data_IF_308181046795
#
_entry.id   IF_308181046795
#
_cell.length_a   1.000
_cell.length_b   1.000
_cell.length_c   1.000
_cell.angle_alpha   90.00
_cell.angle_beta   90.00
_cell.angle_gamma   90.00
#
_symmetry.space_group_name_H-M   'P 1'
#
loop_
_entity.id
_entity.type
_entity.pdbx_description
1 polymer ?
#
# COMPACT_ATOMS: atom_id res chain seq x y z
N UNK A 1 2.23 -66.61 18.44
CA UNK A 1 1.87 -66.19 16.76
C UNK A 1 2.18 -64.46 17.44
N UNK A 2 2.95 -63.99 16.48
CA UNK A 2 2.82 -62.51 15.85
C UNK A 2 2.42 -61.51 14.81
N UNK A 3 2.01 -60.97 14.51
CA UNK A 3 1.82 -60.07 13.40
C UNK A 3 0.59 -58.81 13.75
N UNK A 4 0.96 -57.31 14.72
CA UNK A 4 0.03 -56.69 13.87
C UNK A 4 0.31 -55.91 12.19
N UNK A 5 -0.73 -56.09 11.51
CA UNK A 5 -0.44 -55.66 10.33
C UNK A 5 -1.70 -54.34 9.81
N UNK A 6 -1.38 -53.28 9.17
CA UNK A 6 -1.99 -51.83 9.24
C UNK A 6 -1.76 -51.35 7.64
N UNK A 7 -2.83 -51.54 6.90
CA UNK A 7 -3.37 -50.42 5.73
C UNK A 7 -4.02 -49.87 5.67
N UNK A 8 -4.26 -48.78 4.85
CA UNK A 8 -4.94 -47.54 4.57
C UNK A 8 -5.77 -47.81 3.19
N UNK A 9 -7.31 -48.08 2.64
CA UNK A 9 -7.17 -46.69 1.37
C UNK A 9 -8.46 -46.05 1.84
N UNK A 10 -8.66 -45.15 0.55
CA UNK A 10 -8.93 -43.36 1.16
C UNK A 10 -10.75 -43.05 0.02
N UNK A 11 -11.14 -41.89 0.59
CA UNK A 11 -11.95 -41.45 -0.07
C UNK A 11 -12.29 -40.09 0.59
N UNK A 12 -12.14 -38.56 0.14
CA UNK A 12 -11.65 -38.27 -1.06
C UNK A 12 -11.39 -36.32 -0.55
N UNK A 13 -11.08 -36.14 -1.52
CA UNK A 13 -10.84 -34.50 -1.89
C UNK A 13 -11.95 -33.89 -2.00
N UNK A 14 -12.08 -32.61 -1.05
CA UNK A 14 -13.15 -31.56 -0.85
C UNK A 14 -12.67 -29.98 -0.23
N UNK A 15 -11.52 -30.26 0.85
CA UNK A 15 -11.70 -29.08 1.70
C UNK A 15 -9.98 -28.65 2.08
N UNK A 16 -8.58 -29.14 0.77
CA UNK A 16 -7.42 -28.72 0.39
C UNK A 16 -7.21 -27.89 -0.66
N UNK A 17 -7.93 -26.68 -1.06
CA UNK A 17 -7.13 -26.26 -2.15
C UNK A 17 -7.17 -24.95 -2.55
N UNK A 18 -7.79 -23.91 -1.50
CA UNK A 18 -7.91 -22.28 -1.86
C UNK A 18 -7.02 -21.50 -0.58
N UNK A 19 -6.33 -21.81 -0.07
CA UNK A 19 -5.65 -20.69 0.64
C UNK A 19 -4.22 -20.94 1.35
N UNK A 20 -3.31 -21.20 0.36
CA UNK A 20 -1.81 -21.21 0.52
C UNK A 20 -1.57 -20.43 -0.69
N UNK A 21 -0.09 -19.55 0.17
CA UNK A 21 0.81 -18.63 -0.47
C UNK A 21 1.07 -17.35 0.34
N UNK A 22 2.01 -16.68 0.75
CA UNK A 22 3.32 -17.48 1.70
C UNK A 22 3.64 -16.58 2.85
N UNK A 23 3.61 -16.67 4.19
CA UNK A 23 3.41 -17.87 5.01
C UNK A 23 4.65 -18.16 5.45
N UNK A 24 5.66 -17.62 6.35
CA UNK A 24 6.70 -18.33 7.27
C UNK A 24 6.67 -17.32 8.51
N UNK A 25 6.91 -18.35 9.88
CA UNK A 25 6.80 -17.09 11.13
C UNK A 25 7.99 -16.36 11.09
N UNK A 26 8.99 -16.74 10.60
CA UNK A 26 10.31 -15.76 10.26
C UNK A 26 9.70 -14.52 9.56
N UNK A 27 9.22 -14.19 8.71
CA UNK A 27 8.96 -13.11 7.86
C UNK A 27 7.85 -12.14 9.23
N UNK A 28 6.77 -12.83 9.41
CA UNK A 28 6.50 -11.77 10.50
C UNK A 28 6.97 -11.68 12.18
N UNK A 29 7.97 -12.79 12.61
CA UNK A 29 8.67 -12.44 13.31
C UNK A 29 10.17 -10.94 12.87
N UNK A 30 10.91 -10.92 11.81
CA UNK A 30 11.18 -10.22 11.27
C UNK A 30 10.54 -8.65 11.50
N UNK A 31 9.20 -8.63 11.27
CA UNK A 31 8.51 -7.75 10.69
C UNK A 31 8.05 -6.61 11.97
N UNK A 32 8.03 -8.05 13.20
CA UNK A 32 7.52 -7.05 14.74
C UNK A 32 9.07 -6.50 14.90
N UNK A 33 10.11 -7.53 14.97
CA UNK A 33 11.61 -6.76 15.49
C UNK A 33 12.02 -5.34 14.41
N UNK A 34 11.96 -5.20 13.47
CA UNK A 34 12.08 -4.18 12.60
C UNK A 34 10.93 -2.61 13.33
N UNK A 35 9.81 -2.94 13.57
CA UNK A 35 8.85 -2.34 14.45
C UNK A 35 9.40 -1.83 15.97
N UNK A 36 10.36 -3.02 16.26
CA UNK A 36 10.52 -2.41 17.97
C UNK A 36 11.90 -1.34 17.81
N UNK A 37 12.25 -1.75 16.57
CA UNK A 37 13.88 -0.95 16.07
C UNK A 37 13.13 1.13 15.90
N UNK A 38 12.41 0.61 15.84
CA UNK A 38 11.68 2.60 14.77
C UNK A 38 11.72 3.24 16.09
N UNK A 39 11.64 2.55 17.99
CA UNK A 39 11.10 3.61 18.95
C UNK A 39 12.37 4.68 19.54
N UNK A 40 13.21 4.37 18.75
CA UNK A 40 15.10 4.31 19.26
C UNK A 40 15.36 6.02 18.99
N UNK A 41 14.80 6.29 17.56
CA UNK A 41 15.77 6.58 16.69
C UNK A 41 15.39 8.32 15.66
N UNK A 42 15.20 9.37 16.61
CA UNK A 42 14.28 10.49 15.08
C UNK A 42 15.44 11.34 15.66
N UNK A 43 16.07 11.84 14.35
CA UNK A 43 17.19 12.76 14.45
C UNK A 43 16.47 14.00 13.51
N UNK A 44 15.71 14.82 13.41
CA UNK A 44 15.33 16.02 12.57
C UNK A 44 14.27 16.70 12.99
N UNK A 45 14.04 17.39 13.76
CA UNK A 45 12.86 17.97 14.07
C UNK A 45 12.02 18.64 12.71
N UNK A 46 10.61 18.25 12.62
CA UNK A 46 9.65 20.02 12.89
C UNK A 46 8.41 19.18 13.77
N UNK A 47 8.05 20.04 15.03
CA UNK A 47 7.36 19.44 15.68
C UNK A 47 5.95 19.21 15.64
N UNK A 48 5.61 18.21 15.84
CA UNK A 48 3.97 17.78 16.52
C UNK A 48 4.35 16.47 17.37
N UNK A 49 3.83 16.49 18.78
CA UNK A 49 4.14 15.35 19.36
C UNK A 49 3.06 14.28 19.44
N UNK A 50 3.88 12.99 19.50
CA UNK A 50 3.55 11.78 19.96
C UNK A 50 1.49 11.69 20.11
N UNK A 51 1.26 10.42 19.54
CA UNK A 51 0.48 9.24 20.49
C UNK A 51 0.66 7.89 19.80
N UNK A 52 0.09 6.63 20.15
CA UNK A 52 -0.33 6.04 19.66
C UNK A 52 0.71 4.74 19.19
N UNK A 53 1.79 4.29 19.88
CA UNK A 53 2.22 3.14 19.14
C UNK A 53 1.29 1.56 19.09
N UNK A 54 0.32 1.97 18.53
CA UNK A 54 -0.63 0.47 18.21
C UNK A 54 -0.06 -0.53 17.12
N UNK A 55 -0.61 -1.48 17.86
CA UNK A 55 0.19 -2.87 16.95
C UNK A 55 -0.73 -3.41 15.64
N UNK A 56 -0.44 -2.59 14.78
CA UNK A 56 -1.54 -2.64 13.44
C UNK A 56 -1.46 -4.12 12.39
N UNK A 57 -0.78 -4.78 12.36
CA UNK A 57 -0.29 -6.29 11.40
C UNK A 57 -0.93 -7.16 12.23
N UNK A 58 -1.75 -6.99 13.02
CA UNK A 58 -3.27 -7.86 13.25
C UNK A 58 -4.06 -7.53 12.04
N UNK A 59 -4.18 -8.12 11.09
CA UNK A 59 -5.31 -7.85 9.96
C UNK A 59 -6.72 -7.18 10.87
N UNK A 60 -7.08 -5.99 10.57
CA UNK A 60 -7.99 -5.23 11.34
C UNK A 60 -9.30 -5.73 9.52
N UNK A 61 -10.17 -6.75 10.19
CA UNK A 61 -10.93 -6.91 9.04
C UNK A 61 -11.73 -5.45 8.55
N UNK A 62 -11.51 -5.22 7.21
CA UNK A 62 -11.84 -4.36 6.35
C UNK A 62 -12.88 -4.86 5.78
N UNK A 63 -14.09 -4.47 5.36
CA UNK A 63 -15.38 -4.34 4.92
C UNK A 63 -15.48 -3.74 3.58
N UNK A 64 -14.74 -4.30 2.54
CA UNK A 64 -14.54 -3.69 1.09
C UNK A 64 -15.96 -2.99 0.20
N UNK A 65 -16.88 -3.37 1.04
CA UNK A 65 -18.07 -2.92 0.03
C UNK A 65 -18.85 -1.36 1.05
N UNK A 66 -18.17 -1.39 2.04
CA UNK A 66 -18.35 0.17 2.28
C UNK A 66 -17.10 0.78 2.02
N UNK A 67 -17.72 2.52 1.56
CA UNK A 67 -16.36 3.12 0.80
C UNK A 67 -15.80 3.84 1.76
N UNK A 68 -16.05 4.26 3.09
CA UNK A 68 -15.40 4.90 4.18
C UNK A 68 -14.68 3.84 5.22
N UNK A 69 -15.16 3.06 4.97
CA UNK A 69 -13.87 1.67 5.68
C UNK A 69 -13.43 1.71 4.93
N UNK A 70 -12.64 1.35 3.65
CA UNK A 70 -11.67 1.09 2.91
C UNK A 70 -11.01 2.56 2.71
N UNK A 71 -11.39 3.26 2.41
CA UNK A 71 -10.60 4.97 2.67
C UNK A 71 -9.79 5.30 4.21
N UNK A 72 -10.48 4.89 5.04
CA UNK A 72 -9.72 5.35 6.70
C UNK A 72 -8.38 3.69 6.26
N UNK A 73 -8.82 2.82 6.10
CA UNK A 73 -7.85 1.42 6.36
C UNK A 73 -6.58 2.11 5.63
N UNK A 74 -7.35 2.62 3.96
CA UNK A 74 -5.82 3.84 3.28
C UNK A 74 -5.13 4.27 4.06
N UNK A 75 -5.82 5.39 4.35
CA UNK A 75 -5.48 6.50 5.42
C UNK A 75 -4.33 6.22 6.48
N UNK A 76 -4.66 5.10 7.25
CA UNK A 76 -4.51 4.56 7.97
C UNK A 76 -2.96 3.76 8.00
N UNK A 77 -2.59 3.13 6.90
CA UNK A 77 -1.86 2.00 6.03
C UNK A 77 -0.58 2.87 5.40
N UNK A 78 -1.39 3.95 5.05
CA UNK A 78 0.20 5.50 4.33
C UNK A 78 0.05 6.36 5.64
N UNK A 79 -0.60 6.09 6.88
CA UNK A 79 -0.13 6.69 8.20
C UNK A 79 1.08 6.36 8.79
N UNK A 80 1.02 5.08 8.77
CA UNK A 80 2.15 4.45 9.34
C UNK A 80 3.59 3.78 8.20
N UNK A 81 3.49 4.50 6.94
CA UNK A 81 4.47 4.87 6.26
C UNK A 81 5.14 5.94 6.91
N UNK A 82 6.38 6.02 6.53
CA UNK A 82 7.61 6.90 6.83
C UNK A 82 7.49 8.03 5.97
N UNK A 83 7.84 9.38 6.17
CA UNK A 83 7.58 10.30 5.12
C UNK A 83 8.42 10.63 4.21
N UNK A 84 9.25 9.98 4.16
CA UNK A 84 10.53 9.65 3.14
C UNK A 84 9.86 8.56 2.07
N UNK A 85 9.56 7.50 2.35
CA UNK A 85 8.71 6.57 1.27
C UNK A 85 7.83 6.86 0.79
N UNK A 86 6.65 7.71 1.54
CA UNK A 86 5.83 8.60 0.72
C UNK A 86 5.92 9.63 -0.06
N UNK A 87 7.09 10.07 0.47
CA UNK A 87 7.70 10.88 -0.90
C UNK A 87 8.24 10.08 -2.13
N UNK A 88 8.67 8.92 -2.30
CA UNK A 88 9.27 8.26 -3.07
C UNK A 88 8.57 7.33 -3.96
N UNK A 89 7.18 6.83 -3.26
CA UNK A 89 6.14 6.16 -3.91
C UNK A 89 5.33 7.38 -4.91
N UNK A 90 5.04 8.19 -4.01
CA UNK A 90 4.58 9.28 -4.68
C UNK A 90 4.93 9.98 -6.24
N UNK A 91 6.30 9.89 -6.22
CA UNK A 91 7.34 10.61 -7.24
C UNK A 91 7.07 9.39 -8.14
N UNK A 92 7.76 8.50 -8.04
CA UNK A 92 7.35 7.30 -9.01
C UNK A 92 5.79 6.93 -9.52
N UNK A 93 4.91 6.94 -8.85
CA UNK A 93 3.78 6.71 -9.02
C UNK A 93 2.81 8.05 -10.02
N UNK A 94 2.91 9.07 -9.47
CA UNK A 94 2.99 10.34 -10.80
C UNK A 94 3.78 10.46 -11.71
N UNK A 95 5.01 9.84 -11.84
CA UNK A 95 6.34 9.97 -13.42
C UNK A 95 5.33 8.65 -14.15
N UNK A 96 5.15 7.36 -13.26
CA UNK A 96 3.88 6.18 -13.98
C UNK A 96 3.00 6.72 -14.55
N UNK A 97 2.13 7.23 -14.16
CA UNK A 97 0.50 7.79 -14.50
C UNK A 97 0.30 8.64 -15.61
N UNK A 98 1.74 9.81 -15.08
CA UNK A 98 1.68 11.12 -16.47
C UNK A 98 3.28 10.91 -16.88
N UNK A 99 3.56 9.85 -17.46
CA UNK A 99 5.13 10.72 -19.02
C UNK A 99 5.12 11.77 -18.54
N UNK A 100 6.33 12.57 -18.39
CA UNK A 100 6.97 13.80 -18.88
C UNK A 100 6.08 14.83 -18.40
N UNK A 101 5.28 14.35 -17.33
CA UNK A 101 4.38 15.02 -16.51
C UNK A 101 5.20 16.57 -16.52
N UNK A 102 6.25 16.91 -15.84
CA UNK A 102 7.42 18.34 -15.68
C UNK A 102 6.89 18.75 -16.91
N UNK A 103 7.04 17.93 -18.08
CA UNK A 103 6.80 19.05 -19.54
C UNK A 103 5.41 19.52 -19.54
N UNK A 104 4.44 18.60 -19.73
CA UNK A 104 3.17 19.28 -19.54
C UNK A 104 2.39 19.81 -18.49
N UNK A 105 2.65 18.87 -17.25
CA UNK A 105 1.72 20.14 -16.15
C UNK A 105 3.24 20.73 -14.93
N UNK A 106 3.77 20.86 -15.11
CA UNK A 106 4.88 22.20 -14.54
C UNK A 106 4.55 22.66 -13.26
N UNK A 107 5.17 22.10 -12.57
CA UNK A 107 4.50 22.81 -10.40
C UNK A 107 4.58 24.40 -10.71
N UNK A 108 5.59 24.64 -11.62
CA UNK A 108 5.80 25.78 -11.78
C UNK A 108 4.06 26.99 -12.15
N UNK A 109 3.45 26.69 -12.60
CA UNK A 109 2.42 26.70 -13.16
C UNK A 109 1.18 26.68 -11.69
N UNK A 110 1.76 26.04 -10.65
CA UNK A 110 0.88 25.83 -9.93
C UNK A 110 -0.66 25.31 -10.02
N UNK A 111 -1.67 25.82 -9.50
CA UNK A 111 -3.15 25.27 -9.86
C UNK A 111 -3.35 25.37 -11.33
N UNK A 112 -2.97 25.97 -11.50
CA UNK A 112 -2.95 26.58 -13.28
C UNK A 112 -3.21 25.78 -14.11
N UNK A 113 -1.57 24.76 -13.96
CA UNK A 113 -0.95 23.55 -14.39
C UNK A 113 -1.08 22.13 -13.82
N UNK A 114 -2.35 22.47 -12.98
CA UNK A 114 -2.77 21.22 -12.14
C UNK A 114 -3.49 19.69 -13.33
N UNK A 115 -2.75 18.64 -13.11
CA UNK A 115 -3.97 17.46 -14.57
C UNK A 115 -5.34 17.41 -13.76
N UNK A 116 -5.70 17.03 -14.73
CA UNK A 116 -7.41 16.70 -14.27
C UNK A 116 -7.42 15.29 -13.37
N UNK A 117 -6.66 14.89 -13.47
CA UNK A 117 -6.48 13.72 -12.55
C UNK A 117 -5.84 13.81 -11.22
N UNK A 118 -5.38 15.19 -10.67
CA UNK A 118 -4.73 15.65 -9.20
C UNK A 118 -5.84 16.45 -8.70
N UNK A 119 -5.86 15.26 -7.17
CA UNK A 119 -7.37 15.95 -6.48
C UNK A 119 -7.54 17.22 -6.09
N UNK A 120 -8.70 17.70 -6.67
CA UNK A 120 -9.26 19.48 -6.39
C UNK A 120 -8.36 20.18 -4.87
N UNK A 121 -8.53 19.13 -4.00
CA UNK A 121 -8.43 20.22 -2.86
C UNK A 121 -6.85 19.77 -2.09
N UNK A 122 -6.25 18.93 -3.02
CA UNK A 122 -4.33 18.89 -3.50
C UNK A 122 -3.82 20.40 -4.05
N UNK A 123 -3.29 20.58 -3.02
CA UNK A 123 -2.53 21.84 -3.86
C UNK A 123 -1.31 21.34 -4.91
N UNK A 124 -1.21 21.89 -6.12
CA UNK A 124 -0.50 21.46 -7.12
C UNK A 124 0.88 21.41 -7.23
N UNK A 125 1.86 20.77 -6.22
CA UNK A 125 3.09 21.07 -5.70
C UNK A 125 3.76 19.52 -6.07
N UNK A 126 4.93 19.91 -6.13
CA UNK A 126 6.27 18.44 -5.54
C UNK A 126 5.78 17.70 -4.78
N UNK A 127 5.44 16.17 -4.47
CA UNK A 127 5.79 15.33 -3.34
C UNK A 127 6.78 15.67 -2.31
N UNK A 128 7.84 16.49 -2.80
CA UNK A 128 8.78 16.90 -1.23
C UNK A 128 8.09 17.91 -0.52
N UNK A 129 7.12 19.21 -1.26
CA UNK A 129 7.07 20.27 -0.90
C UNK A 129 5.28 20.09 -0.58
N UNK A 130 4.41 18.38 -0.23
CA UNK A 130 3.56 18.30 0.12
C UNK A 130 3.54 18.25 1.59
N UNK A 131 2.74 18.36 2.74
CA UNK A 131 2.55 18.78 3.79
C UNK A 131 2.58 16.36 3.71
N UNK A 132 2.45 15.81 5.28
CA UNK A 132 2.41 14.36 4.99
C UNK A 132 1.14 13.99 4.57
N UNK A 133 -0.39 14.69 5.02
CA UNK A 133 -1.78 14.21 5.10
C UNK A 133 -2.13 14.54 3.48
N UNK A 134 -1.44 16.02 3.16
CA UNK A 134 -1.84 15.97 1.19
C UNK A 134 -1.30 14.74 0.80
N UNK A 135 -0.11 14.45 0.84
CA UNK A 135 0.69 13.09 0.24
C UNK A 135 0.29 12.33 0.23
N UNK A 136 -0.36 11.72 1.28
CA UNK A 136 -1.27 10.74 1.56
C UNK A 136 -2.80 11.12 0.82
N UNK A 137 -2.86 11.95 0.94
CA UNK A 137 -4.48 11.82 0.14
C UNK A 137 -4.26 12.13 -1.52
N UNK A 138 -3.15 12.64 -1.80
CA UNK A 138 -2.53 12.54 -3.18
C UNK A 138 -2.34 10.57 -3.58
N UNK A 139 -1.49 10.13 -2.71
CA UNK A 139 -1.54 8.42 -2.80
C UNK A 139 -3.06 8.02 -3.02
N UNK A 140 -3.62 8.15 -1.93
CA UNK A 140 -4.97 7.56 -2.05
C UNK A 140 -5.83 7.95 -3.13
N UNK A 141 -5.91 9.21 -3.65
CA UNK A 141 -6.50 9.54 -5.08
C UNK A 141 -5.66 8.58 -6.50
N UNK A 142 -5.07 8.46 -6.21
CA UNK A 142 -3.77 7.82 -7.46
C UNK A 142 -4.54 6.50 -7.53
N UNK A 143 -4.42 5.88 -6.29
CA UNK A 143 -4.86 4.00 -6.61
C UNK A 143 -6.02 3.78 -6.43
N UNK A 144 -7.36 5.14 -6.26
CA UNK A 144 -8.76 4.64 -5.76
C UNK A 144 -9.43 5.61 -7.18
N UNK A 145 -8.51 6.33 -7.92
CA UNK A 145 -9.58 6.80 -8.81
C UNK A 145 -8.99 7.62 -10.40
N UNK A 146 -7.44 7.53 -10.05
CA UNK A 146 -6.87 7.26 -11.47
C UNK A 146 -7.17 6.06 -11.92
N UNK A 147 -7.72 5.84 -13.66
CA UNK A 147 -8.09 5.14 -14.44
C UNK A 147 -7.60 5.29 -15.60
N UNK A 148 -6.93 4.37 -16.19
CA UNK A 148 -6.40 4.58 -17.65
C UNK A 148 -5.95 3.00 -17.72
N UNK A 149 -6.09 2.14 -18.72
CA UNK A 149 -6.21 0.61 -19.60
C UNK A 149 -4.70 0.45 -18.70
N UNK A 150 -3.26 0.97 -18.51
CA UNK A 150 -2.07 0.71 -17.67
C UNK A 150 -2.02 0.70 -16.53
N UNK A 151 -3.07 1.71 -15.95
CA UNK A 151 -2.78 2.25 -14.50
C UNK A 151 -3.83 1.27 -13.65
N UNK A 152 -3.90 0.33 -13.28
CA UNK A 152 -4.16 -0.84 -12.45
C UNK A 152 -3.19 -0.67 -11.05
N UNK A 153 -4.57 -1.98 -10.14
CA UNK A 153 -3.66 -1.81 -8.89
C UNK A 153 -2.19 -2.74 -8.89
N UNK A 154 -2.68 -3.58 -9.91
CA UNK A 154 -1.63 -4.62 -10.39
C UNK A 154 -0.18 -4.31 -10.81
N UNK A 155 -0.40 -3.14 -11.83
CA UNK A 155 0.73 -2.32 -12.49
C UNK A 155 1.31 -1.51 -11.20
N UNK A 156 0.85 -0.55 -10.31
CA UNK A 156 1.36 0.02 -9.30
C UNK A 156 2.10 -0.61 -8.25
N UNK A 157 1.83 -2.26 -8.51
CA UNK A 157 2.22 -3.13 -7.59
C UNK A 157 3.38 -3.82 -7.70
N UNK A 158 3.54 -3.81 -9.28
CA UNK A 158 5.12 -4.05 -9.79
C UNK A 158 6.03 -2.82 -9.71
N UNK A 159 5.51 -1.59 -9.98
CA UNK A 159 6.31 -0.43 -9.43
C UNK A 159 6.83 -0.46 -8.32
N UNK A 160 5.91 -0.63 -7.35
CA UNK A 160 6.06 -0.90 -6.40
C UNK A 160 7.47 -1.83 -5.61
N UNK A 161 7.56 -2.87 -6.44
CA UNK A 161 8.24 -3.80 -6.38
C UNK A 161 9.83 -3.27 -6.84
N UNK A 162 9.61 -2.71 -8.54
CA UNK A 162 11.01 -2.10 -8.71
C UNK A 162 11.67 -1.11 -7.89
N UNK A 163 10.73 -0.04 -7.62
CA UNK A 163 11.24 0.91 -6.43
C UNK A 163 11.48 0.93 -4.73
N UNK A 164 11.58 -0.70 -4.45
CA UNK A 164 11.31 -0.82 -2.98
C UNK A 164 13.16 -1.08 -2.58
N UNK A 165 13.58 -0.83 -2.92
CA UNK A 165 15.33 -0.85 -2.90
C UNK A 165 15.50 1.22 -2.52
N UNK A 166 14.78 2.11 -3.08
CA UNK A 166 14.62 3.40 -2.87
C UNK A 166 13.85 3.13 -1.59
N UNK A 167 13.03 2.76 -0.55
CA UNK A 167 12.41 2.86 0.49
C UNK A 167 13.39 3.10 1.44
N UNK A 168 13.73 3.60 2.44
CA UNK A 168 14.27 3.76 3.54
C UNK A 168 14.71 2.53 4.33
N UNK A 169 13.84 1.34 4.26
CA UNK A 169 13.80 0.14 4.43
C UNK A 169 13.16 -0.93 3.26
N UNK A 170 13.86 -1.87 2.76
CA UNK A 170 12.80 -2.42 1.95
C UNK A 170 12.16 -3.06 2.32
N UNK A 171 11.50 -3.94 3.51
CA UNK A 171 10.18 -4.32 4.27
C UNK A 171 9.27 -3.86 3.85
N UNK A 172 9.54 -1.60 3.87
CA UNK A 172 8.40 -1.49 3.53
C UNK A 172 7.31 -1.30 2.61
N UNK A 173 7.75 -2.21 1.40
CA UNK A 173 6.53 -2.22 0.29
C UNK A 173 6.13 -3.61 0.71
N UNK A 174 6.25 -3.93 1.59
CA UNK A 174 4.84 -4.58 2.24
C UNK A 174 3.58 -4.29 2.43
N UNK A 175 4.07 -3.05 3.07
CA UNK A 175 2.20 -2.04 3.33
C UNK A 175 1.98 -1.23 1.93
N UNK A 176 2.61 -1.24 1.26
CA UNK A 176 2.12 -0.48 -0.30
C UNK A 176 1.37 -2.10 -0.97
N UNK A 177 2.07 -3.03 -0.98
CA UNK A 177 2.06 -4.37 -1.43
C UNK A 177 0.40 -4.34 -0.69
N UNK A 178 0.02 -4.30 0.52
CA UNK A 178 -1.24 -4.49 1.12
C UNK A 178 -2.34 -3.89 1.07
N UNK A 179 -2.06 -2.23 0.67
CA UNK A 179 -2.72 -1.16 0.35
C UNK A 179 -3.50 -1.73 -1.44
N UNK A 180 -1.99 -2.46 -2.22
CA UNK A 180 -2.91 -3.16 -3.71
C UNK A 180 -3.61 -4.03 -3.74
N UNK A 181 -3.39 -4.70 -2.86
CA UNK A 181 -4.18 -6.01 -3.15
C UNK A 181 -5.57 -5.68 -2.40
N UNK A 182 -5.45 -4.74 -1.52
CA UNK A 182 -7.22 -4.66 -1.10
C UNK A 182 -7.63 -3.21 -1.94
N UNK A 183 -6.91 -2.77 -3.24
CA UNK A 183 -7.22 -1.91 -3.90
C UNK A 183 -7.89 -2.85 -5.16
N UNK A 184 -7.23 -3.80 -5.33
CA UNK A 184 -7.71 -5.28 -6.47
C UNK A 184 -8.90 -5.47 -6.04
N UNK A 185 -8.76 -6.24 -4.95
CA UNK A 185 -10.36 -6.80 -4.63
C UNK A 185 -10.69 -6.07 -4.51
N UNK A 186 -11.17 -4.80 -4.12
CA UNK A 186 -12.15 -3.82 -4.48
C UNK A 186 -12.30 -3.38 -6.02
N UNK A 187 -11.43 -3.57 -6.69
CA UNK A 187 -12.05 -3.24 -8.17
C UNK A 187 -12.51 -4.47 -9.08
N UNK A 188 -11.85 -5.68 -8.49
CA UNK A 188 -13.21 -6.89 -8.36
C UNK A 188 -14.42 -6.90 -8.16
N UNK A 189 -14.43 -6.54 -6.82
CA UNK A 189 -15.85 -6.40 -6.27
C UNK A 189 -16.88 -5.45 -7.23
N UNK A 190 -16.02 -4.41 -7.93
CA UNK A 190 -17.17 -3.54 -8.37
C UNK A 190 -17.21 -4.03 -9.83
N UNK A 191 -16.39 -5.06 -10.07
CA UNK A 191 -16.76 -5.45 -11.56
C UNK A 191 -17.38 -6.54 -11.49
N UNK A 192 -17.50 -7.26 -10.46
CA UNK A 192 -18.43 -8.91 -10.37
C UNK A 192 -20.03 -8.21 -9.89
N UNK A 193 -20.17 -6.69 -9.82
CA UNK A 193 -21.69 -6.29 -9.70
C UNK A 193 -22.56 -5.64 -10.94
N UNK A 194 -21.64 -5.43 -11.80
CA UNK A 194 -22.07 -5.26 -13.21
C UNK A 194 -23.13 -5.88 -14.49
#
# INVERSE_FOLDING_TARGET
MIFEGNVRVEKSDSTQELASIVSTPEARQNLLDILKRQIDHDPATDGESSDGGENIYARTPVNLADPQEVMKYYETAFKNLQQINCRVIAKEFIKFIQPRKQHTHPYKGGDQRKPEWWPADVMHKEPDHLLKDDRIRLLIHIISNVRDERITCNSLRELAGDIKRMLNDPSRVEIIYEILDVCKERESIKAGKS
#
